data_IF_846043904244
#
_entry.id   IF_846043904244
#
_cell.length_a   1.000
_cell.length_b   1.000
_cell.length_c   1.000
_cell.angle_alpha   90.00
_cell.angle_beta   90.00
_cell.angle_gamma   90.00
#
_symmetry.space_group_name_H-M   'P 1'
#
loop_
_entity.id
_entity.type
_entity.pdbx_description
1 polymer ?
#
# COMPACT_ATOMS: atom_id res chain seq x y z
N UNK A 1 -20.06 -44.90 11.60
CA UNK A 1 -19.60 -43.41 11.77
C UNK A 1 -18.62 -43.10 10.76
N UNK A 2 -18.22 -42.44 10.13
CA UNK A 2 -17.34 -42.54 9.39
C UNK A 2 -16.35 -41.07 9.79
N UNK A 3 -15.10 -41.61 10.76
CA UNK A 3 -14.42 -40.54 10.71
C UNK A 3 -14.26 -39.75 9.60
N UNK A 4 -14.89 -38.35 9.52
CA UNK A 4 -13.98 -37.50 8.48
C UNK A 4 -12.99 -36.97 9.17
N UNK A 5 -11.32 -37.59 8.30
CA UNK A 5 -10.06 -36.45 8.50
C UNK A 5 -10.32 -35.23 8.03
N UNK A 6 -10.93 -34.32 8.74
CA UNK A 6 -10.32 -32.80 8.41
C UNK A 6 -8.84 -32.71 7.64
N UNK A 7 -9.18 -32.65 6.44
CA UNK A 7 -7.96 -32.17 5.69
C UNK A 7 -7.41 -30.96 5.62
N UNK A 8 -5.80 -30.90 6.23
CA UNK A 8 -4.80 -29.80 6.84
C UNK A 8 -4.89 -29.03 5.48
N UNK A 9 -4.87 -27.65 5.96
CA UNK A 9 -4.17 -26.79 4.49
C UNK A 9 -3.14 -26.96 4.43
N UNK A 10 -1.68 -26.85 3.10
CA UNK A 10 -0.82 -26.74 3.66
C UNK A 10 0.42 -26.02 4.85
N UNK A 11 -0.25 -24.57 4.87
CA UNK A 11 0.10 -23.83 5.85
C UNK A 11 -0.44 -24.58 7.23
N UNK A 12 -1.09 -25.43 7.80
CA UNK A 12 -1.38 -25.97 8.90
C UNK A 12 -0.87 -26.75 8.86
N UNK A 13 -0.44 -27.65 8.09
CA UNK A 13 0.71 -28.61 8.13
C UNK A 13 2.00 -28.36 8.48
N UNK A 14 2.48 -27.15 7.90
CA UNK A 14 4.37 -26.92 8.09
C UNK A 14 4.25 -26.31 9.29
N UNK A 15 2.79 -25.14 10.04
CA UNK A 15 2.78 -25.04 11.00
C UNK A 15 2.91 -26.22 12.29
N UNK A 16 2.30 -27.56 12.34
CA UNK A 16 2.56 -28.14 13.43
C UNK A 16 3.51 -28.99 12.77
N UNK A 17 4.26 -29.51 12.25
CA UNK A 17 5.32 -29.97 11.53
C UNK A 17 6.71 -28.85 12.20
N UNK A 18 6.70 -27.66 11.84
CA UNK A 18 7.49 -26.63 13.06
C UNK A 18 7.54 -27.21 14.59
N UNK A 19 6.08 -26.65 14.80
CA UNK A 19 5.96 -27.06 16.18
C UNK A 19 6.71 -28.39 17.29
N UNK A 20 6.06 -29.06 16.29
CA UNK A 20 6.69 -30.76 16.65
C UNK A 20 8.45 -30.48 16.54
N UNK A 21 9.51 -30.03 15.44
CA UNK A 21 10.16 -30.00 15.23
C UNK A 21 10.91 -28.96 16.36
N UNK A 22 10.40 -28.13 16.89
CA UNK A 22 11.02 -27.39 18.03
C UNK A 22 11.07 -27.77 19.33
N UNK A 23 9.77 -28.64 19.48
CA UNK A 23 9.51 -29.17 20.52
C UNK A 23 10.78 -30.55 20.60
N UNK A 24 11.01 -31.15 20.09
CA UNK A 24 11.75 -32.04 19.72
C UNK A 24 13.56 -31.44 19.81
N UNK A 25 13.86 -30.26 19.33
CA UNK A 25 14.80 -29.49 19.30
C UNK A 25 14.80 -29.29 20.78
N UNK A 26 14.50 -28.63 21.81
CA UNK A 26 14.33 -28.03 22.74
C UNK A 26 14.89 -29.21 23.79
N UNK A 27 13.84 -30.50 23.66
CA UNK A 27 14.82 -31.95 24.25
C UNK A 27 15.96 -32.19 23.94
N UNK A 28 16.61 -32.35 22.49
CA UNK A 28 17.74 -32.70 22.60
C UNK A 28 18.63 -31.19 22.83
N UNK A 29 18.12 -29.90 22.85
CA UNK A 29 19.04 -28.88 23.04
C UNK A 29 19.40 -29.59 25.00
N UNK A 30 18.55 -29.95 26.11
CA UNK A 30 18.68 -30.35 27.14
C UNK A 30 19.73 -31.40 27.08
N UNK A 31 19.13 -32.34 26.52
CA UNK A 31 20.51 -33.12 26.62
C UNK A 31 21.42 -32.92 26.02
N UNK A 32 21.90 -31.52 25.25
CA UNK A 32 23.17 -31.69 24.91
C UNK A 32 23.77 -30.99 26.19
N UNK A 33 23.15 -30.12 27.03
CA UNK A 33 23.42 -29.41 27.87
C UNK A 33 24.16 -29.96 29.13
N UNK A 34 23.17 -31.09 29.33
CA UNK A 34 23.95 -32.30 30.43
C UNK A 34 25.01 -32.79 30.07
N UNK A 35 25.03 -33.17 28.75
CA UNK A 35 26.24 -33.51 28.32
C UNK A 35 27.79 -32.90 28.39
N UNK A 36 27.20 -31.49 28.29
CA UNK A 36 28.78 -30.62 27.85
C UNK A 36 28.68 -30.13 29.75
N UNK A 37 27.71 -30.35 30.47
CA UNK A 37 28.04 -30.03 32.02
C UNK A 37 29.06 -31.71 32.49
N UNK A 38 28.51 -32.85 32.30
CA UNK A 38 29.28 -33.69 32.68
C UNK A 38 30.89 -33.74 32.03
N UNK A 39 31.02 -33.49 30.54
CA UNK A 39 32.12 -33.52 30.15
C UNK A 39 33.41 -31.90 31.04
N UNK A 40 32.70 -30.83 31.38
CA UNK A 40 33.22 -30.00 32.04
C UNK A 40 33.31 -30.64 33.40
N UNK A 41 32.74 -31.03 34.39
CA UNK A 41 32.88 -31.95 35.35
C UNK A 41 34.08 -33.19 35.50
N UNK A 42 34.28 -33.74 34.37
CA UNK A 42 34.99 -34.56 33.94
C UNK A 42 36.56 -34.27 33.57
N UNK A 43 36.41 -33.12 33.17
CA UNK A 43 37.52 -32.19 32.81
C UNK A 43 38.28 -31.86 33.90
N UNK A 44 37.40 -31.39 34.72
CA UNK A 44 38.12 -30.80 35.89
C UNK A 44 38.73 -32.20 37.04
N UNK A 45 38.09 -33.14 37.30
CA UNK A 45 38.05 -34.29 37.88
C UNK A 45 39.52 -34.69 37.41
N UNK A 46 39.44 -34.97 35.82
CA UNK A 46 41.12 -35.33 35.26
C UNK A 46 42.29 -34.02 35.75
N UNK A 47 42.15 -33.14 35.57
CA UNK A 47 42.95 -31.78 36.09
C UNK A 47 43.18 -32.27 37.47
N UNK A 48 42.26 -32.46 38.19
CA UNK A 48 42.86 -32.61 39.58
C UNK A 48 43.30 -33.85 40.06
N UNK A 49 43.22 -34.94 39.24
CA UNK A 49 44.29 -36.39 39.15
C UNK A 49 45.33 -35.90 38.86
N UNK A 50 45.65 -34.99 37.91
CA UNK A 50 46.68 -34.68 37.35
C UNK A 50 48.04 -33.92 38.27
N UNK A 51 47.55 -32.72 38.73
CA UNK A 51 47.68 -32.19 39.62
C UNK A 51 48.25 -32.83 40.97
N UNK A 52 47.10 -33.35 41.56
CA UNK A 52 47.71 -34.23 42.72
C UNK A 52 48.03 -35.61 42.32
N UNK A 53 49.35 -35.94 41.43
CA UNK A 53 49.96 -36.81 41.10
C UNK A 53 49.77 -38.52 41.05
N UNK A 54 48.34 -38.42 40.49
CA UNK A 54 48.08 -39.51 40.27
C UNK A 54 48.53 -40.75 39.23
N UNK A 55 48.65 -42.30 39.41
CA UNK A 55 49.36 -42.68 39.04
C UNK A 55 48.84 -43.05 37.03
N UNK A 56 50.00 -43.52 36.40
CA UNK A 56 49.58 -43.15 34.78
C UNK A 56 47.77 -43.85 34.79
N UNK A 57 47.88 -44.97 35.06
CA UNK A 57 46.67 -45.86 35.22
C UNK A 57 45.21 -45.27 35.59
N UNK A 58 45.88 -44.09 36.48
CA UNK A 58 44.31 -43.51 36.79
C UNK A 58 44.27 -42.32 36.00
N UNK A 59 45.09 -41.72 35.38
CA UNK A 59 45.17 -40.81 34.37
C UNK A 59 44.54 -41.24 33.26
N UNK A 60 44.91 -42.64 32.59
CA UNK A 60 44.41 -43.13 31.21
C UNK A 60 42.90 -43.36 31.49
N UNK A 61 42.66 -43.44 32.49
CA UNK A 61 40.65 -44.15 32.87
C UNK A 61 40.24 -43.15 32.71
N UNK A 62 40.47 -41.90 33.87
CA UNK A 62 39.92 -40.50 33.28
C UNK A 62 39.85 -40.02 32.17
N UNK A 63 40.87 -40.21 31.36
CA UNK A 63 41.04 -39.61 29.69
C UNK A 63 39.72 -40.33 28.92
N UNK A 64 39.93 -41.69 29.19
CA UNK A 64 39.11 -42.64 28.49
C UNK A 64 37.33 -41.76 28.76
N UNK A 65 37.17 -41.84 30.09
CA UNK A 65 35.87 -41.54 30.80
C UNK A 65 35.32 -39.76 30.17
N UNK A 66 36.30 -39.21 30.09
CA UNK A 66 36.68 -37.70 29.18
C UNK A 66 36.20 -37.57 27.26
N UNK A 67 37.15 -38.82 26.89
CA UNK A 67 36.71 -39.06 25.54
C UNK A 67 35.24 -39.41 25.44
N UNK A 68 34.79 -40.67 26.28
CA UNK A 68 32.93 -41.04 25.46
C UNK A 68 32.38 -39.88 26.10
N UNK A 69 32.24 -39.06 27.16
CA UNK A 69 31.24 -38.09 26.76
C UNK A 69 31.29 -37.15 25.90
N UNK A 70 32.82 -36.40 25.89
CA UNK A 70 33.39 -35.57 24.72
C UNK A 70 32.54 -36.28 23.31
N UNK A 71 32.81 -37.53 23.01
CA UNK A 71 32.26 -38.03 21.61
C UNK A 71 30.79 -37.61 21.67
N UNK A 72 30.16 -38.18 22.69
CA UNK A 72 28.74 -38.06 23.07
C UNK A 72 27.84 -36.76 22.80
N UNK A 73 28.99 -35.38 23.57
CA UNK A 73 28.45 -34.32 23.67
C UNK A 73 28.57 -33.74 21.71
N UNK A 74 29.75 -33.81 21.02
CA UNK A 74 30.19 -33.79 19.98
C UNK A 74 29.04 -34.22 18.71
N UNK A 75 28.29 -35.48 19.23
CA UNK A 75 27.05 -36.47 18.39
C UNK A 75 25.89 -35.29 18.41
N UNK A 76 25.60 -34.91 19.73
CA UNK A 76 24.42 -33.97 20.21
C UNK A 76 24.48 -32.92 19.50
N UNK A 77 25.57 -32.28 19.76
CA UNK A 77 26.04 -30.89 19.06
C UNK A 77 25.61 -31.19 17.61
N UNK A 78 26.02 -32.22 16.81
CA UNK A 78 25.57 -32.62 15.38
C UNK A 78 24.11 -33.05 15.03
N UNK A 79 24.01 -33.16 15.83
CA UNK A 79 22.31 -33.69 15.68
C UNK A 79 21.37 -32.18 16.01
N UNK A 80 21.47 -31.53 17.11
CA UNK A 80 21.45 -30.47 17.50
C UNK A 80 21.43 -29.45 15.37
N UNK A 81 22.32 -29.12 15.66
CA UNK A 81 22.77 -28.62 13.90
C UNK A 81 21.51 -28.78 12.57
N UNK A 82 21.58 -30.27 12.51
CA UNK A 82 21.01 -30.66 11.43
C UNK A 82 19.56 -30.30 12.07
N UNK A 83 18.74 -30.33 13.13
CA UNK A 83 17.81 -29.65 13.65
C UNK A 83 17.59 -28.78 13.16
N UNK A 84 18.22 -27.75 13.77
CA UNK A 84 18.47 -26.24 12.96
C UNK A 84 18.00 -26.33 11.75
N UNK A 85 18.72 -26.76 10.99
CA UNK A 85 19.07 -26.54 9.54
C UNK A 85 17.47 -27.60 8.61
N UNK A 86 16.64 -28.44 9.86
CA UNK A 86 15.13 -28.80 9.12
C UNK A 86 14.22 -27.82 9.60
N UNK A 87 14.30 -26.81 10.94
CA UNK A 87 13.44 -25.75 11.21
C UNK A 87 13.62 -24.58 10.29
N UNK A 88 14.33 -24.16 9.76
CA UNK A 88 14.61 -22.96 8.69
C UNK A 88 14.52 -23.83 7.41
N UNK A 89 14.46 -24.79 7.11
CA UNK A 89 13.97 -25.57 5.87
C UNK A 89 12.40 -25.29 5.76
N UNK A 90 11.99 -26.08 6.89
CA UNK A 90 10.24 -25.79 7.69
C UNK A 90 10.28 -24.48 7.53
N UNK A 91 10.11 -23.64 7.97
CA UNK A 91 9.81 -22.17 8.24
C UNK A 91 10.11 -21.49 6.63
N UNK A 92 10.46 -21.93 5.67
CA UNK A 92 11.21 -21.37 4.41
C UNK A 92 9.89 -21.80 4.07
N UNK A 93 9.36 -23.32 3.76
CA UNK A 93 8.55 -24.23 3.22
C UNK A 93 7.36 -23.39 3.89
N UNK A 94 7.10 -22.98 5.07
CA UNK A 94 5.88 -22.23 5.64
C UNK A 94 5.54 -20.65 4.84
N UNK A 95 6.78 -20.04 4.83
CA UNK A 95 6.56 -18.74 4.60
C UNK A 95 5.97 -18.57 2.65
N UNK A 96 6.70 -20.15 2.02
CA UNK A 96 6.54 -20.32 0.12
C UNK A 96 4.93 -20.64 0.23
N UNK A 97 4.28 -21.60 1.50
CA UNK A 97 3.17 -21.66 1.82
C UNK A 97 2.29 -20.30 1.65
N UNK A 98 2.66 -19.84 2.68
CA UNK A 98 1.60 -18.26 2.88
C UNK A 98 1.28 -17.69 1.84
N UNK A 99 2.32 -17.34 1.22
CA UNK A 99 2.98 -16.50 0.13
C UNK A 99 1.67 -16.98 -0.85
N UNK A 100 1.98 -18.37 -1.40
CA UNK A 100 1.29 -19.10 -2.59
C UNK A 100 -0.28 -19.18 -2.14
N UNK A 101 -0.83 -18.88 -0.74
CA UNK A 101 -1.95 -18.95 -0.27
C UNK A 101 -2.72 -17.72 -0.93
N UNK A 102 -1.98 -16.25 -0.12
CA UNK A 102 -1.77 -14.49 -0.59
C UNK A 102 -2.32 -14.62 -1.63
N UNK A 103 -1.16 -15.56 -2.76
CA UNK A 103 -1.65 -15.10 -4.34
C UNK A 103 -3.44 -15.83 -4.46
N UNK A 104 -3.18 -17.27 -3.97
CA UNK A 104 -4.50 -17.64 -4.82
C UNK A 104 -5.72 -16.94 -4.19
N UNK A 105 -5.87 -16.50 -2.94
CA UNK A 105 -6.56 -16.02 -2.59
C UNK A 105 -7.04 -14.16 -3.38
N UNK A 106 -5.88 -13.48 -3.71
CA UNK A 106 -5.51 -12.49 -4.57
C UNK A 106 -6.58 -12.57 -5.89
N UNK A 107 -6.25 -13.67 -6.72
CA UNK A 107 -6.28 -14.34 -7.76
C UNK A 107 -7.38 -15.03 -7.78
N UNK A 108 -8.14 -15.35 -6.99
CA UNK A 108 -9.88 -15.54 -6.56
C UNK A 108 -10.84 -14.24 -6.50
N UNK A 109 -10.10 -13.27 -6.05
CA UNK A 109 -10.98 -11.84 -6.04
C UNK A 109 -11.03 -11.56 -7.35
N UNK A 110 -9.87 -11.12 -7.93
CA UNK A 110 -9.79 -10.98 -9.25
C UNK A 110 -10.99 -11.83 -10.48
N UNK A 111 -11.05 -12.81 -10.29
CA UNK A 111 -11.91 -13.66 -10.79
C UNK A 111 -13.43 -13.62 -10.48
N UNK A 112 -13.64 -12.80 -8.96
CA UNK A 112 -14.94 -12.94 -8.64
C UNK A 112 -15.31 -11.44 -9.36
N UNK A 113 -14.33 -10.72 -9.37
CA UNK A 113 -14.40 -9.41 -10.13
C UNK A 113 -15.29 -9.51 -11.95
N UNK A 114 -14.25 -10.26 -12.59
CA UNK A 114 -15.05 -10.59 -13.38
C UNK A 114 -16.03 -11.12 -13.52
N UNK A 115 -16.09 -11.88 -13.02
CA UNK A 115 -17.51 -13.10 -12.91
C UNK A 115 -18.48 -11.89 -12.72
N UNK A 116 -18.70 -11.02 -11.94
CA UNK A 116 -19.75 -9.81 -11.40
C UNK A 116 -20.06 -9.17 -12.57
N UNK A 117 -18.54 -8.22 -13.69
CA UNK A 117 -19.20 -8.13 -14.52
C UNK A 117 -19.67 -8.51 -15.82
N UNK A 118 -19.41 -10.16 -15.67
CA UNK A 118 -19.99 -11.03 -16.95
C UNK A 118 -21.30 -11.29 -16.49
N UNK A 119 -21.88 -11.15 -15.32
CA UNK A 119 -23.08 -11.43 -14.51
C UNK A 119 -23.97 -9.99 -15.53
N UNK A 120 -23.18 -9.07 -15.07
CA UNK A 120 -24.43 -7.42 -14.95
C UNK A 120 -24.38 -6.99 -16.63
N UNK A 121 -23.35 -7.68 -17.19
CA UNK A 121 -23.47 -7.11 -18.91
C UNK A 121 -24.92 -7.22 -19.41
N UNK A 122 -24.91 -8.61 -19.92
CA UNK A 122 -26.62 -9.02 -20.50
C UNK A 122 -27.49 -8.39 -19.79
N UNK A 123 -27.50 -7.76 -18.84
CA UNK A 123 -28.78 -6.73 -18.30
C UNK A 123 -28.42 -5.30 -18.88
N UNK A 124 -27.75 -4.88 -18.90
CA UNK A 124 -27.44 -3.57 -19.68
C UNK A 124 -28.12 -3.81 -21.15
N UNK A 125 -27.15 -4.66 -21.61
CA UNK A 125 -27.26 -5.12 -23.15
C UNK A 125 -28.68 -5.64 -23.52
N UNK A 126 -29.62 -6.14 -22.46
CA UNK A 126 -31.04 -6.22 -22.81
C UNK A 126 -31.70 -4.81 -22.62
N UNK A 127 -31.69 -4.14 -21.52
CA UNK A 127 -31.81 -2.77 -21.23
C UNK A 127 -32.09 -1.80 -22.45
N UNK A 128 -30.88 -1.48 -22.89
CA UNK A 128 -30.41 -0.97 -24.09
C UNK A 128 -31.08 -1.85 -25.29
N UNK A 129 -31.20 -2.54 -25.31
CA UNK A 129 -32.33 -3.34 -26.46
C UNK A 129 -33.70 -2.52 -26.29
N UNK A 130 -33.89 -2.57 -25.37
CA UNK A 130 -35.27 -2.36 -25.40
C UNK A 130 -35.59 -0.74 -25.41
N UNK A 131 -35.09 0.07 -25.02
CA UNK A 131 -34.87 1.47 -25.31
C UNK A 131 -34.87 1.61 -26.90
N UNK A 132 -33.88 0.77 -27.99
CA UNK A 132 -34.06 1.11 -29.41
C UNK A 132 -34.95 0.31 -29.75
N UNK A 133 -35.87 -0.91 -29.28
CA UNK A 133 -37.09 -1.24 -29.52
C UNK A 133 -37.82 -0.33 -29.79
N UNK A 134 -38.34 0.73 -28.51
CA UNK A 134 -39.09 1.08 -28.14
C UNK A 134 -39.54 2.60 -29.33
N UNK A 135 -38.10 2.85 -29.86
CA UNK A 135 -37.89 3.84 -30.87
C UNK A 135 -38.40 2.84 -32.04
N UNK A 136 -38.11 1.97 -32.33
CA UNK A 136 -37.64 1.31 -33.98
C UNK A 136 -39.30 0.31 -34.12
N UNK A 137 -39.60 0.50 -33.28
CA UNK A 137 -41.14 -0.25 -33.13
C UNK A 137 -41.88 0.43 -33.41
N UNK A 138 -42.00 2.00 -33.15
CA UNK A 138 -43.02 2.63 -33.23
C UNK A 138 -43.67 3.26 -34.16
N UNK A 139 -44.83 3.48 -34.85
CA UNK A 139 -45.45 4.01 -35.71
C UNK A 139 -45.03 5.28 -36.01
N UNK A 140 -44.90 6.16 -35.35
CA UNK A 140 -44.43 7.40 -35.46
C UNK A 140 -42.75 7.48 -35.08
N UNK A 141 -42.71 8.63 -36.55
CA UNK A 141 -41.50 8.65 -36.85
C UNK A 141 -40.94 10.07 -36.27
N UNK A 142 -39.86 9.98 -35.31
CA UNK A 142 -39.90 11.47 -34.64
C UNK A 142 -38.36 11.19 -34.68
N UNK A 143 -37.30 11.90 -35.35
CA UNK A 143 -35.85 12.06 -36.03
C UNK A 143 -35.24 12.43 -34.60
N UNK A 144 -35.38 13.07 -33.64
CA UNK A 144 -35.08 13.01 -31.98
C UNK A 144 -34.88 11.93 -31.40
N UNK A 145 -35.63 11.07 -31.79
CA UNK A 145 -35.91 9.51 -30.91
C UNK A 145 -35.53 8.83 -31.84
N UNK A 146 -35.05 8.87 -33.68
CA UNK A 146 -34.06 7.95 -33.77
C UNK A 146 -33.04 8.22 -33.87
N UNK A 147 -32.28 9.48 -33.91
CA UNK A 147 -30.97 10.07 -32.79
C UNK A 147 -30.37 9.28 -31.79
N UNK A 148 -31.50 9.62 -31.13
CA UNK A 148 -31.33 9.09 -29.84
C UNK A 148 -31.29 7.19 -29.41
N UNK A 149 -31.87 6.40 -30.44
CA UNK A 149 -31.64 5.03 -30.46
C UNK A 149 -30.27 4.44 -31.24
N UNK A 150 -30.24 5.50 -31.95
CA UNK A 150 -28.77 5.12 -32.62
C UNK A 150 -27.67 5.34 -31.91
N UNK A 151 -27.50 6.32 -30.94
CA UNK A 151 -26.61 6.78 -30.04
C UNK A 151 -26.45 5.58 -28.93
N UNK A 152 -27.91 5.11 -28.64
CA UNK A 152 -27.94 4.33 -27.58
C UNK A 152 -27.35 2.83 -28.17
N UNK A 153 -27.70 2.27 -28.99
CA UNK A 153 -27.07 1.14 -30.03
C UNK A 153 -25.80 1.01 -30.17
N UNK A 154 -25.16 2.63 -30.27
CA UNK A 154 -23.42 2.88 -30.64
C UNK A 154 -22.87 2.48 -28.99
N UNK A 155 -23.74 2.97 -28.05
CA UNK A 155 -22.80 2.75 -26.47
C UNK A 155 -22.95 1.94 -25.88
N UNK A 156 -23.71 1.03 -26.69
CA UNK A 156 -24.29 -0.64 -26.04
C UNK A 156 -23.24 -1.24 -26.52
N UNK A 157 -23.22 -1.32 -28.12
CA UNK A 157 -22.08 -2.52 -28.18
C UNK A 157 -20.44 -1.95 -27.83
N UNK A 158 -20.21 -0.61 -27.63
CA UNK A 158 -19.43 0.05 -27.17
C UNK A 158 -18.92 -0.36 -25.49
N UNK A 159 -19.97 -0.31 -24.77
CA UNK A 159 -19.79 -0.78 -23.55
C UNK A 159 -19.79 -2.51 -23.20
N UNK A 160 -20.93 -3.10 -23.97
CA UNK A 160 -20.62 -4.48 -24.37
C UNK A 160 -19.12 -4.91 -24.64
N UNK A 161 -18.33 -4.92 -25.66
CA UNK A 161 -16.98 -4.90 -26.43
C UNK A 161 -16.30 -4.39 -25.29
N UNK A 162 -16.41 -3.26 -24.44
CA UNK A 162 -15.01 -2.93 -23.26
C UNK A 162 -15.66 -3.73 -22.29
N UNK A 163 -16.79 -4.53 -21.57
CA UNK A 163 -17.15 -5.80 -20.80
C UNK A 163 -16.20 -6.86 -21.31
N UNK A 164 -16.60 -7.71 -22.61
CA UNK A 164 -15.40 -8.62 -22.77
C UNK A 164 -14.03 -8.25 -22.28
N UNK A 165 -13.07 -7.12 -23.39
CA UNK A 165 -11.66 -7.03 -22.56
C UNK A 165 -11.47 -7.24 -21.31
N UNK A 166 -11.84 -6.13 -20.50
CA UNK A 166 -12.05 -6.08 -19.06
C UNK A 166 -12.24 -7.39 -18.24
N UNK A 167 -13.15 -8.42 -18.43
CA UNK A 167 -13.12 -9.76 -17.90
C UNK A 167 -11.78 -10.87 -18.81
N UNK A 168 -11.29 -10.26 -19.76
CA UNK A 168 -10.10 -11.21 -20.58
C UNK A 168 -8.63 -10.58 -19.53
N UNK A 169 -8.77 -9.47 -19.04
CA UNK A 169 -7.79 -9.11 -18.66
C UNK A 169 -7.99 -9.14 -17.37
N UNK A 170 -8.61 -9.23 -16.86
CA UNK A 170 -8.81 -9.25 -15.50
C UNK A 170 -8.51 -10.92 -15.43
N UNK A 171 -9.00 -11.96 -16.10
CA UNK A 171 -8.90 -13.41 -16.21
C UNK A 171 -7.30 -13.59 -16.53
N UNK A 172 -6.58 -12.63 -17.30
CA UNK A 172 -5.39 -13.18 -17.36
C UNK A 172 -4.53 -12.50 -16.30
N UNK A 173 -4.78 -11.47 -15.46
CA UNK A 173 -4.32 -10.83 -14.21
C UNK A 173 -4.16 -12.06 -12.93
N UNK A 174 -5.26 -12.54 -12.81
CA UNK A 174 -5.26 -13.99 -11.91
C UNK A 174 -4.53 -14.66 -12.31
N UNK A 175 -4.40 -15.73 -13.57
CA UNK A 175 -3.54 -16.30 -13.72
C UNK A 175 -1.95 -15.93 -13.65
N UNK A 176 -1.51 -14.84 -13.96
CA UNK A 176 -0.61 -14.21 -13.37
C UNK A 176 -0.04 -13.78 -12.05
N UNK A 177 -0.69 -13.64 -11.42
CA UNK A 177 -1.04 -13.90 -9.97
C UNK A 177 -0.83 -15.05 -9.16
N UNK A 178 -1.35 -15.69 -10.05
CA UNK A 178 -1.29 -17.20 -9.12
C UNK A 178 0.53 -18.00 -9.29
N UNK A 179 0.52 -17.47 -10.73
CA UNK A 179 2.04 -17.80 -11.61
C UNK A 179 3.05 -16.97 -10.32
N UNK A 180 2.90 -15.81 -9.69
CA UNK A 180 3.46 -15.00 -8.34
C UNK A 180 4.24 -14.03 -10.03
N UNK A 181 3.36 -13.48 -10.96
CA UNK A 181 4.19 -12.99 -11.91
C UNK A 181 3.62 -11.39 -11.94
N UNK A 182 2.66 -11.15 -10.99
CA UNK A 182 1.93 -9.79 -10.67
C UNK A 182 2.33 -9.10 -9.16
N UNK A 183 2.74 -7.84 -9.44
CA UNK A 183 2.54 -7.42 -8.17
C UNK A 183 1.21 -6.75 -8.27
N UNK A 184 0.36 -7.75 -7.42
CA UNK A 184 -1.19 -7.59 -7.46
C UNK A 184 -1.27 -7.28 -5.89
N UNK A 185 -0.82 -6.09 -5.61
CA UNK A 185 -1.59 -5.07 -3.84
C UNK A 185 -2.58 -5.31 -4.07
N UNK A 186 -3.48 -6.25 -3.42
CA UNK A 186 -4.41 -5.71 -2.72
C UNK A 186 -4.65 -4.85 -2.76
N UNK A 187 -5.23 -3.62 -3.39
CA UNK A 187 -5.26 -1.94 -2.51
C UNK A 187 -6.21 -2.35 -1.51
N UNK A 188 -5.66 -1.94 -0.43
CA UNK A 188 -6.81 -1.53 0.65
C UNK A 188 -8.11 -1.36 0.19
N UNK A 189 -9.31 -1.43 0.82
CA UNK A 189 -10.86 -0.98 0.38
C UNK A 189 -10.75 0.65 0.25
N UNK A 190 -10.95 1.16 -1.30
CA UNK A 190 -10.47 2.57 -1.82
C UNK A 190 -11.68 2.59 -0.73
N UNK A 191 -11.13 3.98 0.15
CA UNK A 191 -11.57 4.49 0.67
C UNK A 191 -12.37 5.62 0.07
N UNK A 192 -13.83 5.46 -0.08
CA UNK A 192 -14.23 6.23 -1.39
C UNK A 192 -13.80 7.48 -2.21
N UNK A 193 -13.45 7.18 -3.40
CA UNK A 193 -12.60 8.16 -4.04
C UNK A 193 -13.14 9.73 -3.63
N UNK A 194 -12.57 10.50 -2.51
CA UNK A 194 -13.61 11.80 -2.68
C UNK A 194 -13.57 12.55 -3.96
N UNK A 195 -14.63 12.75 -4.36
CA UNK A 195 -14.95 13.26 -5.94
C UNK A 195 -14.20 14.42 -5.84
N UNK A 196 -12.72 14.51 -6.53
CA UNK A 196 -11.66 14.99 -7.00
C UNK A 196 -11.93 16.62 -6.73
N UNK A 197 -12.06 17.32 -6.27
CA UNK A 197 -12.29 18.71 -5.70
C UNK A 197 -12.16 19.29 -7.20
N UNK A 198 -12.42 19.59 -7.67
CA UNK A 198 -12.76 19.82 -8.78
C UNK A 198 -11.42 21.12 -9.16
N UNK A 199 -10.13 20.70 -9.95
CA UNK A 199 -9.27 20.76 -10.37
C UNK A 199 -9.12 22.60 -11.18
N UNK A 200 -8.87 23.04 -9.27
CA UNK A 200 -9.06 24.71 -9.67
C UNK A 200 -8.14 25.15 -10.19
N UNK A 201 -7.99 25.90 -11.62
CA UNK A 201 -6.95 26.29 -12.34
C UNK A 201 -6.41 27.22 -11.79
N UNK A 202 -5.22 27.04 -11.19
CA UNK A 202 -3.90 27.92 -10.86
C UNK A 202 -3.28 28.73 -11.72
N UNK A 203 -2.64 29.72 -11.47
CA UNK A 203 -1.75 30.42 -12.60
C UNK A 203 -0.50 31.07 -11.18
N UNK A 204 0.87 30.86 -11.70
CA UNK A 204 1.71 30.51 -10.86
C UNK A 204 1.96 32.40 -10.68
N UNK A 205 1.95 32.71 -9.76
CA UNK A 205 2.10 34.51 -9.20
C UNK A 205 2.88 34.69 -7.73
N UNK A 206 3.95 35.91 -8.02
CA UNK A 206 4.34 36.00 -6.46
C UNK A 206 3.49 37.18 -6.01
N UNK A 207 3.63 37.14 -4.78
CA UNK A 207 2.96 37.94 -3.37
C UNK A 207 3.63 38.96 -2.93
N UNK A 208 3.10 40.19 -3.12
CA UNK A 208 3.99 41.43 -2.51
C UNK A 208 3.24 41.78 -0.75
N UNK A 209 2.68 40.84 -0.65
CA UNK A 209 1.89 41.09 0.71
C UNK A 209 1.22 39.42 1.25
N UNK A 210 0.68 39.39 2.44
CA UNK A 210 0.55 38.13 2.96
C UNK A 210 -0.85 38.01 2.67
N UNK A 211 -1.18 37.15 1.79
CA UNK A 211 -2.54 36.35 1.49
C UNK A 211 -3.52 35.64 2.03
N UNK A 212 -4.76 35.54 2.56
CA UNK A 212 -5.62 34.33 2.65
C UNK A 212 -6.92 34.46 2.08
N UNK A 213 -7.29 33.46 1.60
CA UNK A 213 -8.34 32.71 0.36
C UNK A 213 -8.94 31.39 0.69
N UNK A 214 -9.70 31.36 0.47
CA UNK A 214 -10.48 30.02 0.61
C UNK A 214 -10.68 28.79 -0.67
N UNK A 215 -10.30 27.79 -0.17
CA UNK A 215 -10.53 26.90 -1.41
C UNK A 215 -11.20 25.47 -1.20
N UNK A 216 -12.51 25.45 -1.93
CA UNK A 216 -13.57 24.35 -1.25
C UNK A 216 -13.46 24.93 0.42
N UNK A 217 -12.82 24.01 1.05
CA UNK A 217 -13.17 23.92 2.66
C UNK A 217 -11.91 24.09 3.35
N UNK A 218 -11.28 24.39 2.32
CA UNK A 218 -9.22 24.87 3.24
C UNK A 218 -8.95 26.54 3.18
N UNK A 219 -8.88 26.96 4.09
CA UNK A 219 -8.69 28.41 3.73
C UNK A 219 -6.89 28.35 4.19
N UNK A 220 -6.17 28.71 2.76
CA UNK A 220 -4.92 29.19 2.40
C UNK A 220 -4.70 30.44 2.98
N UNK A 221 -3.15 30.30 3.56
CA UNK A 221 -2.74 31.30 3.59
C UNK A 221 -1.37 31.49 3.06
N UNK A 222 -0.80 32.73 2.36
CA UNK A 222 0.39 32.21 2.44
C UNK A 222 1.16 33.87 2.69
N UNK A 223 2.59 34.05 2.81
CA UNK A 223 3.43 35.11 2.93
C UNK A 223 3.67 35.88 2.21
N UNK A 224 4.48 37.42 2.28
CA UNK A 224 4.61 38.04 1.27
C UNK A 224 6.12 37.49 0.80
N UNK A 225 6.49 37.85 -0.52
CA UNK A 225 7.02 37.39 -0.93
C UNK A 225 7.69 36.09 -1.24
N UNK A 226 6.58 35.37 -1.50
CA UNK A 226 6.15 33.37 -1.58
C UNK A 226 5.61 33.48 -3.16
N UNK A 227 6.29 32.42 -4.07
CA UNK A 227 5.91 31.95 -5.29
C UNK A 227 4.62 31.31 -5.27
N UNK A 228 3.57 31.71 -5.58
CA UNK A 228 2.17 30.70 -5.21
C UNK A 228 1.45 30.16 -6.65
N UNK A 229 0.66 29.31 -6.40
CA UNK A 229 -0.82 28.92 -7.80
C UNK A 229 -1.71 29.91 -7.01
N UNK A 230 -1.69 31.14 -7.41
CA UNK A 230 -3.68 31.36 -6.91
C UNK A 230 -4.64 30.77 -8.10
N UNK A 231 -5.49 30.42 -7.62
CA UNK A 231 -6.87 30.67 -7.96
C UNK A 231 -7.30 31.73 -9.19
N UNK A 232 -7.03 31.17 -10.62
CA UNK A 232 -7.58 32.46 -12.02
C UNK A 232 -8.73 32.79 -11.73
N UNK A 233 -9.63 33.01 -10.52
CA UNK A 233 -10.87 33.48 -10.23
C UNK A 233 -10.02 34.83 -9.36
N UNK A 234 -9.49 34.83 -8.35
CA UNK A 234 -8.84 35.80 -6.88
C UNK A 234 -7.77 36.54 -8.03
N UNK A 235 -7.12 36.22 -9.06
CA UNK A 235 -6.01 36.62 -9.75
C UNK A 235 -6.73 38.33 -10.34
N UNK A 236 -7.88 38.58 -10.99
CA UNK A 236 -7.70 40.01 -10.98
C UNK A 236 -8.09 40.83 -10.10
N UNK A 237 -8.36 40.63 -9.00
CA UNK A 237 -8.83 41.05 -7.88
C UNK A 237 -7.37 41.48 -7.04
N UNK A 238 -6.72 40.42 -6.81
CA UNK A 238 -5.36 40.56 -6.29
C UNK A 238 -4.02 41.24 -7.17
N UNK A 239 -4.28 41.03 -8.44
CA UNK A 239 -3.46 42.34 -9.37
C UNK A 239 -3.82 43.93 -9.50
N UNK A 240 -5.19 43.68 -9.12
CA UNK A 240 -5.29 45.66 -9.29
C UNK A 240 -5.51 46.06 -7.90
N UNK A 241 -5.70 45.44 -6.87
CA UNK A 241 -4.76 45.90 -4.98
C UNK A 241 -3.36 45.61 -5.13
N UNK A 242 -2.81 45.29 -6.15
CA UNK A 242 -1.18 45.22 -6.18
C UNK A 242 -0.77 44.52 -5.26
N UNK A 243 -1.29 43.67 -4.78
CA UNK A 243 -1.20 43.01 -3.68
C UNK A 243 0.12 41.19 -4.00
N UNK A 244 -0.61 41.30 -5.51
CA UNK A 244 0.34 40.24 -6.64
C UNK A 244 0.87 40.67 -7.36
N UNK A 245 1.98 40.14 -8.15
CA UNK A 245 2.42 40.55 -9.69
C UNK A 245 3.11 39.33 -10.49
N UNK A 246 2.75 39.64 -11.73
CA UNK A 246 3.41 38.31 -12.80
C UNK A 246 4.87 37.93 -12.38
N UNK A 247 5.12 37.43 -12.78
CA UNK A 247 6.62 36.49 -12.45
C UNK A 247 7.35 37.26 -13.50
N UNK A 248 7.13 37.67 -14.93
CA UNK A 248 7.86 38.55 -15.51
C UNK A 248 8.15 40.02 -15.33
N UNK A 249 7.02 40.58 -14.42
CA UNK A 249 7.32 41.70 -13.76
C UNK A 249 8.83 42.56 -13.82
N UNK A 250 9.44 43.27 -13.56
CA UNK A 250 10.80 43.69 -13.85
C UNK A 250 11.23 43.94 -12.15
N UNK A 251 10.09 44.48 -11.45
CA UNK A 251 9.68 44.28 -10.13
C UNK A 251 9.84 43.50 -9.29
N UNK A 252 9.13 41.92 -9.55
CA UNK A 252 9.18 40.79 -9.39
C UNK A 252 10.24 40.21 -9.66
N UNK A 253 11.35 39.77 -10.41
CA UNK A 253 12.82 39.66 -10.68
C UNK A 253 13.45 40.25 -9.65
N UNK A 254 13.63 41.90 -9.32
CA UNK A 254 14.00 42.43 -8.23
C UNK A 254 14.28 41.87 -7.19
N UNK A 255 12.69 41.93 -6.72
CA UNK A 255 12.39 40.93 -5.43
C UNK A 255 12.66 39.76 -5.22
N UNK A 256 12.62 38.65 -5.82
CA UNK A 256 12.87 37.34 -6.07
C UNK A 256 14.26 37.37 -5.98
N UNK A 257 15.16 38.25 -6.29
CA UNK A 257 16.77 38.45 -6.21
C UNK A 257 17.23 38.38 -4.73
N UNK A 258 16.14 39.73 -3.84
CA UNK A 258 16.62 40.33 -2.75
C UNK A 258 15.74 39.53 -1.61
N UNK A 259 14.91 38.36 -1.84
CA UNK A 259 14.15 37.92 -0.90
C UNK A 259 13.89 36.44 -1.20
N UNK A 260 14.54 35.80 -2.42
CA UNK A 260 14.32 34.80 -2.74
C UNK A 260 12.80 34.78 -3.54
N UNK A 261 12.91 33.06 -3.55
CA UNK A 261 11.54 32.35 -4.20
C UNK A 261 10.76 31.61 -3.10
N UNK A 262 11.20 31.81 -1.94
CA UNK A 262 10.52 31.58 -0.56
C UNK A 262 9.71 30.45 -1.01
N UNK A 263 10.31 28.81 -0.77
CA UNK A 263 9.64 27.56 -0.37
C UNK A 263 9.23 26.93 0.52
N UNK A 264 9.72 27.37 2.07
CA UNK A 264 9.36 26.89 3.12
C UNK A 264 8.69 28.06 4.17
N UNK A 265 7.82 26.97 4.47
CA UNK A 265 6.52 27.62 5.90
C UNK A 265 6.92 28.21 7.05
N UNK A 266 6.35 29.84 6.82
CA UNK A 266 6.08 30.12 8.27
C UNK A 266 4.56 30.53 7.68
N UNK A 267 3.27 29.91 7.72
CA UNK A 267 2.04 30.20 7.29
C UNK A 267 1.78 31.54 8.45
N UNK A 268 1.23 32.76 8.04
CA UNK A 268 1.06 34.08 8.79
C UNK A 268 -0.14 33.91 10.13
N UNK A 269 0.23 34.19 10.78
CA UNK A 269 -0.42 33.48 12.07
C UNK A 269 -1.87 34.40 11.80
N UNK A 270 -2.75 33.77 12.49
CA UNK A 270 -3.87 34.09 11.93
C UNK A 270 -4.43 35.70 12.45
N UNK A 271 -3.64 36.26 13.23
CA UNK A 271 -3.81 37.55 13.98
C UNK A 271 -2.93 38.13 13.21
N UNK A 272 -2.10 38.44 12.36
CA UNK A 272 -1.01 39.63 11.34
C UNK A 272 -1.74 40.43 10.58
N UNK A 273 -1.57 41.76 11.18
CA UNK A 273 -3.12 42.79 10.85
C UNK A 273 -2.22 42.97 9.25
N UNK A 274 -1.36 42.67 8.70
CA UNK A 274 -1.19 43.14 6.91
C UNK A 274 -1.36 42.06 6.64
N UNK A 275 -2.37 40.53 6.85
CA UNK A 275 -3.09 39.62 6.15
C UNK A 275 -4.30 40.25 5.35
N UNK A 276 -4.00 39.91 4.30
CA UNK A 276 -5.44 40.45 3.30
C UNK A 276 -6.34 39.03 3.10
N UNK A 277 -7.44 39.42 3.19
CA UNK A 277 -7.95 38.32 2.35
C UNK A 277 -8.70 38.41 1.11
N UNK A 278 -8.57 37.87 0.36
CA UNK A 278 -9.00 38.06 -1.29
C UNK A 278 -10.17 37.60 -1.47
N UNK A 279 -11.29 37.11 -0.69
CA UNK A 279 -12.21 36.58 -0.87
C UNK A 279 -13.19 37.60 -0.42
N UNK A 280 -12.80 38.31 0.92
CA UNK A 280 -13.72 39.47 1.17
C UNK A 280 -13.45 40.58 0.54
N UNK A 281 -12.02 40.93 -0.16
CA UNK A 281 -12.01 41.77 -1.56
C UNK A 281 -12.84 41.60 -2.74
N UNK A 282 -12.58 40.31 -3.42
CA UNK A 282 -13.30 39.48 -4.03
C UNK A 282 -15.22 40.03 -3.60
N UNK A 283 -16.06 39.90 -2.49
CA UNK A 283 -17.15 40.00 -2.33
C UNK A 283 -17.24 41.48 -2.06
N UNK A 284 -16.71 42.27 -1.97
CA UNK A 284 -16.51 44.19 -1.67
C UNK A 284 -16.84 44.45 -3.51
N UNK A 285 -16.29 43.70 -4.16
CA UNK A 285 -16.35 44.31 -5.63
C UNK A 285 -17.52 43.73 -6.53
N UNK A 286 -17.80 42.83 -5.81
CA UNK A 286 -18.78 42.28 -6.52
C UNK A 286 -20.46 43.35 -5.93
N UNK A 287 -20.32 43.64 -4.20
CA UNK A 287 -21.53 44.02 -4.26
C UNK A 287 -21.47 45.80 -4.94
N UNK A 288 -20.09 46.56 -4.84
CA UNK A 288 -20.09 47.24 -5.12
C UNK A 288 -20.22 47.55 -6.77
N UNK A 289 -19.83 46.73 -7.36
CA UNK A 289 -20.78 46.51 -9.36
C UNK A 289 -21.87 46.47 -9.28
N UNK A 290 -22.82 46.19 -7.83
CA UNK A 290 -24.05 46.02 -7.98
C UNK A 290 -24.95 46.99 -7.62
N UNK A 291 -23.96 47.82 -6.74
CA UNK A 291 -24.72 49.30 -6.28
C UNK A 291 -24.52 50.65 -7.20
N UNK A 292 -23.45 50.17 -8.43
CA UNK A 292 -23.25 51.25 -9.56
C UNK A 292 -24.52 51.01 -10.84
N UNK A 293 -25.50 50.44 -10.34
CA UNK A 293 -26.15 49.51 -11.52
C UNK A 293 -27.62 50.33 -11.28
N UNK A 294 -27.86 50.82 -10.17
CA UNK A 294 -29.34 51.21 -9.58
C UNK A 294 -29.72 52.80 -10.09
#
# INVERSE_FOLDING_TARGET
>A
MGFFKRELSPVERFEGALKNKQAERSKLAERSRIAEAALAEKRAAAERLAVGGATNAQLERAEAGMRAVEDRAKTLRAELAEFDEQIVSTERALADAKAQRDRELAADQIEALAAAIEQAAPQFGAGASALVDAVTKSAASVPEATRFSASVDAVRREILSAADLICWELRSTAVRTRAGNANTALSAPLEAEQPQASEVERQLIYTLNPLLWREGSEVRRVSAFALVGLPKKLLPVALRHQHVDHLNARRVQTLMHVHGSGQSHDDPQVDDPQLVDLDALAAEETESAQADVA
#
